data_IF_001731259356
#
_entry.id   IF_001731259356
#
_cell.length_a   1.000
_cell.length_b   1.000
_cell.length_c   1.000
_cell.angle_alpha   90.00
_cell.angle_beta   90.00
_cell.angle_gamma   90.00
#
_symmetry.space_group_name_H-M   'P 1'
#
loop_
_entity.id
_entity.type
_entity.pdbx_description
1 polymer ?
#
# COMPACT_ATOMS: atom_id res chain seq x y z
N UNK A 1 -41.86 7.20 3.01
CA UNK A 1 -40.49 6.94 3.87
C UNK A 1 -39.90 8.74 3.38
N UNK A 2 -39.60 9.23 4.63
CA UNK A 2 -38.44 10.13 4.41
C UNK A 2 -37.03 10.13 4.37
N UNK A 3 -36.56 11.14 4.54
CA UNK A 3 -34.97 11.18 4.56
C UNK A 3 -34.99 10.74 5.58
N UNK A 4 -35.31 11.20 6.70
CA UNK A 4 -34.90 10.83 8.26
C UNK A 4 -35.65 9.35 9.00
N UNK A 5 -36.45 8.59 8.05
CA UNK A 5 -36.89 7.62 8.04
C UNK A 5 -35.73 6.27 7.85
N UNK A 6 -34.77 7.11 6.61
CA UNK A 6 -33.75 6.43 5.51
C UNK A 6 -32.09 6.30 6.49
N UNK A 7 -32.43 7.56 7.17
CA UNK A 7 -31.05 7.52 8.15
C UNK A 7 -31.39 6.85 9.20
N UNK A 8 -32.51 6.66 10.00
CA UNK A 8 -32.67 6.03 11.37
C UNK A 8 -32.17 4.99 10.94
N UNK A 9 -32.74 4.56 9.66
CA UNK A 9 -32.62 2.74 9.05
C UNK A 9 -31.05 2.84 8.90
N UNK A 10 -29.89 3.63 8.09
CA UNK A 10 -28.75 3.91 8.37
C UNK A 10 -27.80 3.27 9.36
N UNK A 11 -28.08 4.40 10.79
CA UNK A 11 -28.06 4.72 11.94
C UNK A 11 -28.04 3.19 12.80
N UNK A 12 -29.27 2.19 12.73
CA UNK A 12 -29.47 1.12 13.10
C UNK A 12 -28.61 -0.11 12.24
N UNK A 13 -28.75 0.04 11.28
CA UNK A 13 -27.51 -0.91 10.47
C UNK A 13 -25.56 -0.79 10.95
N UNK A 14 -25.76 0.41 10.73
CA UNK A 14 -24.50 0.41 11.41
C UNK A 14 -23.81 0.19 12.97
N UNK A 15 -24.92 0.28 13.54
CA UNK A 15 -24.89 0.17 15.04
C UNK A 15 -24.45 -1.49 14.95
N UNK A 16 -25.28 -2.12 14.33
CA UNK A 16 -25.65 -3.59 14.16
C UNK A 16 -23.63 -3.45 13.61
N UNK A 17 -23.53 -3.09 12.16
CA UNK A 17 -22.04 -3.54 11.92
C UNK A 17 -20.80 -3.24 12.89
N UNK A 18 -21.27 -2.59 13.30
CA UNK A 18 -20.38 -1.91 14.60
C UNK A 18 -20.08 -3.55 15.68
N UNK A 19 -21.14 -3.76 16.06
CA UNK A 19 -21.19 -5.11 17.11
C UNK A 19 -20.40 -6.59 16.50
N UNK A 20 -20.83 -6.25 15.28
CA UNK A 20 -20.62 -7.24 14.08
C UNK A 20 -19.17 -7.48 13.66
N UNK A 21 -18.65 -6.58 14.07
CA UNK A 21 -16.86 -6.41 13.78
C UNK A 21 -16.42 -6.45 14.90
N UNK A 22 -16.85 -5.89 15.61
CA UNK A 22 -16.03 -6.16 17.48
C UNK A 22 -16.04 -7.68 17.74
N UNK A 23 -17.30 -8.76 17.12
CA UNK A 23 -17.00 -10.10 17.64
C UNK A 23 -16.32 -10.61 16.99
N UNK A 24 -15.67 -10.05 15.41
CA UNK A 24 -15.22 -10.50 14.42
C UNK A 24 -13.90 -10.24 14.67
N UNK A 25 -13.34 -9.19 15.19
CA UNK A 25 -11.90 -9.05 16.63
C UNK A 25 -11.85 -9.66 17.31
N UNK A 26 -12.59 -10.16 17.90
CA UNK A 26 -12.79 -11.09 19.05
C UNK A 26 -12.19 -12.52 18.77
N UNK A 27 -13.09 -12.89 17.86
CA UNK A 27 -12.38 -14.44 17.11
C UNK A 27 -10.88 -13.90 17.11
N UNK A 28 -11.09 -13.43 15.66
CA UNK A 28 -9.48 -12.78 15.19
C UNK A 28 -8.23 -13.05 16.73
N UNK A 29 -8.43 -12.51 17.60
CA UNK A 29 -7.91 -12.22 18.86
C UNK A 29 -7.50 -14.01 19.03
N UNK A 30 -8.66 -14.50 19.32
CA UNK A 30 -8.32 -15.73 19.88
C UNK A 30 -7.75 -16.96 18.86
N UNK A 31 -8.09 -16.86 17.58
CA UNK A 31 -7.32 -17.36 16.32
C UNK A 31 -5.66 -17.08 16.47
N UNK A 32 -5.57 -15.58 17.04
CA UNK A 32 -4.22 -15.09 17.21
C UNK A 32 -3.54 -15.79 18.48
N UNK A 33 -3.73 -15.96 19.94
CA UNK A 33 -4.00 -16.77 20.81
C UNK A 33 -3.19 -17.64 20.37
N UNK A 34 -4.61 -18.93 19.73
CA UNK A 34 -4.12 -20.52 19.35
C UNK A 34 -2.82 -20.64 18.59
N UNK A 35 -2.34 -19.20 17.83
CA UNK A 35 -1.39 -19.67 16.34
C UNK A 35 0.15 -19.37 17.17
N UNK A 36 0.02 -17.97 18.37
CA UNK A 36 1.33 -17.80 18.94
C UNK A 36 1.49 -19.26 20.04
N UNK A 37 0.90 -19.96 20.19
CA UNK A 37 1.01 -21.02 20.50
C UNK A 37 1.61 -22.23 19.93
N UNK A 38 0.90 -21.99 19.26
CA UNK A 38 1.20 -23.33 17.77
C UNK A 38 2.62 -23.12 17.03
N UNK A 39 3.11 -22.34 17.02
CA UNK A 39 4.12 -21.03 16.25
C UNK A 39 3.69 -20.92 14.85
N UNK A 40 2.47 -21.26 14.20
CA UNK A 40 2.00 -21.22 13.52
C UNK A 40 2.42 -19.73 12.73
N UNK A 41 2.37 -19.07 11.17
CA UNK A 41 2.78 -18.16 10.82
C UNK A 41 0.96 -17.09 10.70
N UNK A 42 0.99 -16.13 11.42
CA UNK A 42 -0.19 -15.46 11.33
C UNK A 42 -0.42 -14.72 10.26
N UNK A 43 0.67 -14.29 9.29
CA UNK A 43 -0.02 -13.59 8.17
C UNK A 43 -0.03 -14.49 6.91
N UNK A 44 -1.15 -14.53 6.37
CA UNK A 44 -2.02 -15.93 5.59
C UNK A 44 -2.80 -15.22 4.03
N UNK A 45 -1.94 -14.58 3.33
CA UNK A 45 -2.84 -13.92 2.28
C UNK A 45 -3.44 -14.81 1.32
N UNK A 46 -3.09 -16.18 1.40
CA UNK A 46 -4.16 -17.00 0.47
C UNK A 46 -5.32 -17.38 1.50
N UNK A 47 -5.66 -17.41 2.56
CA UNK A 47 -6.54 -17.05 3.51
C UNK A 47 -7.48 -15.66 3.13
N UNK A 48 -7.00 -14.75 3.15
CA UNK A 48 -7.41 -13.47 2.84
C UNK A 48 -8.27 -13.27 1.72
N UNK A 49 -7.46 -13.71 0.60
CA UNK A 49 -7.82 -14.30 -0.96
C UNK A 49 -9.04 -15.36 -1.30
N UNK A 50 -8.52 -16.14 -0.50
CA UNK A 50 -10.30 -16.85 -0.12
C UNK A 50 -11.75 -16.29 0.49
N UNK A 51 -11.49 -15.50 1.82
CA UNK A 51 -12.45 -14.67 1.74
C UNK A 51 -13.05 -13.87 0.79
N UNK A 52 -12.27 -13.34 0.16
CA UNK A 52 -12.86 -12.12 -0.64
C UNK A 52 -13.22 -12.75 -2.04
N UNK A 53 -12.89 -14.04 -2.33
CA UNK A 53 -12.92 -14.73 -3.67
C UNK A 53 -14.68 -15.13 -3.19
N UNK A 54 -14.96 -15.82 -1.95
CA UNK A 54 -16.33 -16.14 -1.45
C UNK A 54 -17.11 -15.12 -1.56
N UNK A 55 -16.72 -14.09 -0.81
CA UNK A 55 -17.59 -13.03 -0.75
C UNK A 55 -18.02 -12.50 -1.67
N UNK A 56 -17.23 -12.16 -2.57
CA UNK A 56 -17.87 -11.69 -4.20
C UNK A 56 -18.75 -12.35 -4.74
N UNK A 57 -18.27 -14.00 -4.49
CA UNK A 57 -19.32 -14.98 -5.44
C UNK A 57 -20.99 -15.20 -4.85
N UNK A 58 -20.74 -14.48 -3.15
CA UNK A 58 -22.27 -14.57 -2.42
C UNK A 58 -22.47 -13.18 -2.73
N UNK A 59 -22.11 -12.37 -3.55
CA UNK A 59 -22.89 -10.73 -3.28
C UNK A 59 -23.71 -11.05 -4.13
N UNK A 60 -25.21 -10.52 -4.13
CA UNK A 60 -26.05 -10.09 -4.55
C UNK A 60 -26.45 -8.91 -4.82
N UNK A 61 -25.55 -7.78 -3.98
CA UNK A 61 -25.68 -6.32 -3.39
C UNK A 61 -25.55 -5.40 -4.23
N UNK A 62 -25.69 -4.20 -3.99
CA UNK A 62 -24.99 -3.10 -4.37
C UNK A 62 -23.42 -2.92 -4.62
N UNK A 63 -22.53 -3.66 -3.39
CA UNK A 63 -21.22 -3.37 -3.80
C UNK A 63 -20.74 -4.31 -5.14
N UNK A 64 -19.33 -3.21 -5.49
CA UNK A 64 -18.71 -3.50 -6.53
C UNK A 64 -17.58 -4.87 -6.19
N UNK A 65 -17.43 -5.63 -7.15
CA UNK A 65 -16.33 -6.30 -6.44
C UNK A 65 -14.89 -5.76 -5.78
N UNK A 66 -14.72 -4.41 -6.54
CA UNK A 66 -13.68 -3.60 -6.09
C UNK A 66 -13.69 -2.90 -4.67
N UNK A 67 -15.23 -2.69 -4.06
CA UNK A 67 -15.92 -2.45 -3.11
C UNK A 67 -15.60 -3.06 -2.05
N UNK A 68 -15.93 -4.66 -1.97
CA UNK A 68 -15.71 -5.64 -1.41
C UNK A 68 -14.00 -5.89 -0.97
N UNK A 69 -13.40 -5.37 -2.01
CA UNK A 69 -11.94 -6.11 -1.52
C UNK A 69 -11.33 -4.39 -0.55
N UNK A 70 -11.94 -3.25 -1.29
CA UNK A 70 -11.20 -2.22 -0.23
C UNK A 70 -12.46 -2.54 1.04
N UNK A 71 -13.20 -2.92 1.35
CA UNK A 71 -13.89 -2.78 3.18
C UNK A 71 -13.09 -4.03 3.82
N UNK A 72 -13.06 -5.29 2.91
CA UNK A 72 -12.53 -6.29 3.56
C UNK A 72 -10.90 -6.64 4.19
N UNK A 73 -10.13 -5.51 3.05
CA UNK A 73 -8.72 -5.33 2.91
C UNK A 73 -8.19 -4.41 4.18
N UNK A 74 -9.00 -3.58 4.07
CA UNK A 74 -8.64 -2.45 5.47
C UNK A 74 -9.33 -3.59 6.78
N UNK A 75 -10.45 -3.87 7.10
CA UNK A 75 -10.75 -4.85 8.10
C UNK A 75 -9.88 -5.85 8.11
N UNK A 76 -8.64 -6.55 6.98
CA UNK A 76 -8.04 -7.37 7.38
C UNK A 76 -6.63 -6.80 8.29
N UNK A 77 -6.49 -5.75 8.01
CA UNK A 77 -5.31 -4.64 8.04
C UNK A 77 -5.25 -4.48 9.87
N UNK A 78 -6.69 -3.58 9.87
CA UNK A 78 -7.03 -3.65 11.57
C UNK A 78 -7.02 -5.06 12.26
N UNK A 79 -7.59 -5.91 12.03
CA UNK A 79 -7.42 -7.26 12.53
C UNK A 79 -6.07 -7.91 13.06
N UNK A 80 -5.24 -7.47 11.86
CA UNK A 80 -3.42 -7.61 12.05
C UNK A 80 -3.08 -7.06 12.89
N UNK A 81 -3.17 -5.73 13.02
CA UNK A 81 -2.84 -4.67 14.00
C UNK A 81 -3.11 -5.21 15.30
N UNK A 82 -4.29 -5.51 15.57
CA UNK A 82 -4.86 -5.88 17.11
C UNK A 82 -4.01 -7.02 17.13
N UNK A 83 -3.49 -8.03 16.43
CA UNK A 83 -2.89 -9.01 16.48
C UNK A 83 -1.46 -9.06 17.31
N UNK A 84 -0.83 -7.78 16.08
CA UNK A 84 1.00 -8.12 16.17
C UNK A 84 1.17 -6.33 15.19
N UNK A 85 1.19 -5.71 16.47
CA UNK A 85 1.52 -4.00 15.78
C UNK A 85 3.27 -4.11 15.42
N UNK A 86 3.16 -5.18 14.28
CA UNK A 86 4.59 -5.53 13.96
C UNK A 86 5.22 -4.35 12.39
N UNK A 87 6.30 -4.04 12.54
CA UNK A 87 6.85 -3.04 11.45
C UNK A 87 7.04 -3.63 10.08
N UNK A 88 6.29 -2.57 9.72
CA UNK A 88 6.62 -3.07 7.63
C UNK A 88 7.64 -2.01 7.21
N UNK A 89 8.92 -2.52 6.78
CA UNK A 89 9.91 -1.69 6.19
C UNK A 89 9.37 -1.36 4.65
N UNK A 90 9.62 -0.56 4.57
CA UNK A 90 9.41 -0.12 2.76
C UNK A 90 10.43 0.49 2.05
N UNK A 91 10.60 0.92 1.16
CA UNK A 91 11.62 1.74 0.53
C UNK A 91 10.88 2.95 0.25
N UNK A 92 11.67 4.34 0.93
CA UNK A 92 10.75 5.07 1.34
C UNK A 92 11.43 6.51 -0.07
N UNK A 93 11.18 7.25 0.04
CA UNK A 93 10.54 8.10 1.74
C UNK A 93 8.69 7.59 1.34
N UNK A 94 8.06 7.87 2.65
CA UNK A 94 6.93 8.46 2.89
C UNK A 94 6.43 8.85 1.58
N UNK A 95 4.75 7.87 0.93
CA UNK A 95 4.43 8.60 -0.24
C UNK A 95 4.71 8.41 -1.14
N UNK A 96 5.73 7.57 -1.34
CA UNK A 96 6.66 6.84 -2.29
C UNK A 96 5.28 5.37 -3.34
N UNK A 97 5.72 5.00 -4.11
CA UNK A 97 4.87 3.67 -4.97
C UNK A 97 5.42 2.87 -4.17
N UNK A 98 6.47 2.75 -3.21
CA UNK A 98 6.56 1.54 -2.50
C UNK A 98 5.92 1.58 -0.96
N UNK A 99 5.26 2.67 -0.55
CA UNK A 99 4.63 3.51 0.36
C UNK A 99 3.23 2.78 0.45
N UNK A 100 3.03 3.67 -1.22
CA UNK A 100 1.27 3.04 -1.44
C UNK A 100 1.41 1.36 -1.73
N UNK A 101 1.68 0.44 -2.14
CA UNK A 101 1.79 -0.78 -2.25
C UNK A 101 1.99 -1.30 -0.83
N UNK A 102 2.86 -0.76 0.45
CA UNK A 102 2.90 -1.36 1.65
C UNK A 102 1.24 -0.85 1.87
N UNK A 103 0.97 -0.03 1.94
CA UNK A 103 -0.61 0.35 2.44
C UNK A 103 -1.70 -0.58 1.99
N UNK A 104 -1.46 -0.79 0.29
CA UNK A 104 -2.46 -1.44 -0.50
C UNK A 104 -2.72 -3.04 0.50
N UNK A 105 -1.49 -3.37 1.07
CA UNK A 105 -1.73 -4.92 1.22
C UNK A 105 -1.62 -4.95 2.68
N UNK A 106 -0.71 -3.84 3.55
CA UNK A 106 -1.34 -4.01 5.09
C UNK A 106 -1.87 -3.38 5.78
N UNK A 107 -2.67 -1.93 4.90
CA UNK A 107 -3.72 -1.26 5.60
C UNK A 107 -3.06 0.47 6.10
N UNK A 108 -4.15 0.92 6.15
CA UNK A 108 -3.28 2.49 6.47
C UNK A 108 -2.81 2.38 7.51
N UNK A 109 -3.59 1.36 8.49
CA UNK A 109 -2.86 1.97 10.36
C UNK A 109 -2.05 1.19 11.12
N UNK A 110 -1.16 0.51 9.84
CA UNK A 110 0.14 -0.28 10.17
C UNK A 110 0.89 0.43 10.51
N UNK A 111 2.06 -0.07 11.46
CA UNK A 111 3.41 0.66 11.61
C UNK A 111 4.99 0.49 9.95
N UNK A 112 4.47 1.73 9.74
CA UNK A 112 5.53 1.88 8.72
C UNK A 112 6.63 2.66 8.87
N UNK A 113 7.51 1.38 8.45
CA UNK A 113 9.06 2.40 8.59
C UNK A 113 9.80 2.59 7.43
N UNK A 114 10.19 3.87 6.87
CA UNK A 114 11.28 4.49 5.89
C UNK A 114 12.18 3.79 5.98
N UNK A 115 12.69 3.33 5.07
CA UNK A 115 13.94 2.72 4.67
C UNK A 115 14.83 3.83 2.93
N UNK A 116 15.62 4.13 3.33
CA UNK A 116 16.47 4.48 2.37
C UNK A 116 17.02 3.39 1.11
N UNK A 117 17.18 1.96 1.52
CA UNK A 117 17.81 1.00 0.43
C UNK A 117 17.08 -0.12 0.26
N UNK A 118 17.27 -0.70 -0.42
CA UNK A 118 16.71 -1.93 -0.66
C UNK A 118 17.45 -3.22 0.22
N UNK A 119 18.82 -2.87 0.48
CA UNK A 119 19.60 -4.10 1.55
C UNK A 119 19.34 -3.36 3.06
N UNK A 120 18.93 -2.34 3.03
CA UNK A 120 18.53 -2.08 4.41
C UNK A 120 17.03 -2.33 4.74
N UNK A 121 16.20 -2.86 3.95
CA UNK A 121 15.46 -3.46 4.36
C UNK A 121 15.09 -5.09 4.71
N UNK A 122 16.16 -5.68 3.55
CA UNK A 122 16.49 -6.34 4.23
C UNK A 122 17.10 -7.06 5.09
N UNK A 123 18.09 -6.57 6.30
CA UNK A 123 18.80 -6.35 6.81
C UNK A 123 17.37 -5.81 8.55
N UNK A 124 16.72 -5.01 8.07
CA UNK A 124 15.69 -5.04 9.16
C UNK A 124 14.68 -5.64 9.35
N UNK A 125 14.34 -6.78 8.50
CA UNK A 125 13.34 -8.03 8.54
C UNK A 125 14.18 -9.02 9.27
N UNK A 126 15.37 -9.13 8.73
CA UNK A 126 16.56 -10.24 9.24
C UNK A 126 16.68 -10.04 10.61
N UNK A 127 16.83 -8.80 11.37
CA UNK A 127 16.87 -8.29 12.71
C UNK A 127 15.80 -8.76 13.17
N UNK A 128 14.21 -8.58 12.79
CA UNK A 128 13.41 -8.52 13.41
C UNK A 128 12.73 -7.43 13.81
N UNK A 129 13.39 -6.27 13.09
CA UNK A 129 13.06 -4.82 13.47
C UNK A 129 11.44 -4.29 12.40
N UNK A 130 11.64 -5.10 11.43
CA UNK A 130 10.51 -5.58 10.76
C UNK A 130 9.89 -6.68 10.42
N UNK A 131 8.63 -6.92 10.69
CA UNK A 131 8.68 -8.50 10.24
C UNK A 131 8.49 -8.15 8.84
N UNK A 132 8.26 -7.58 8.14
CA UNK A 132 7.58 -7.53 6.82
C UNK A 132 8.52 -6.49 5.68
N UNK A 133 8.87 -6.91 4.67
CA UNK A 133 9.59 -5.76 3.90
C UNK A 133 9.49 -5.93 2.71
N UNK A 134 8.43 -4.35 2.35
CA UNK A 134 7.99 -4.15 0.91
C UNK A 134 9.36 -3.38 -0.12
N UNK A 135 9.26 -4.31 -1.24
CA UNK A 135 10.41 -4.12 -2.13
C UNK A 135 10.10 -4.11 -3.51
N UNK A 136 10.55 -3.19 -4.31
CA UNK A 136 10.04 -3.05 -6.01
C UNK A 136 11.13 -4.27 -6.59
N UNK A 137 10.76 -5.45 -7.24
CA UNK A 137 11.80 -6.65 -7.67
C UNK A 137 11.22 -6.25 -9.48
N UNK A 138 10.53 -5.69 -10.02
CA UNK A 138 10.63 -5.51 -11.01
C UNK A 138 9.29 -3.59 -11.56
N UNK A 139 10.52 -3.14 -12.53
CA UNK A 139 9.46 -1.91 -13.38
C UNK A 139 8.90 -2.01 -14.45
N UNK A 140 8.19 -2.14 -15.10
CA UNK A 140 7.73 -2.16 -16.72
C UNK A 140 8.70 -1.31 -17.61
N UNK A 141 9.08 -0.57 -16.98
CA UNK A 141 10.00 1.09 -18.48
C UNK A 141 11.37 0.43 -17.57
N UNK A 142 11.75 0.27 -16.73
CA UNK A 142 13.39 -0.58 -16.16
C UNK A 142 13.86 -1.72 -15.76
N UNK A 143 13.05 -2.77 -16.41
CA UNK A 143 13.03 -3.97 -15.67
C UNK A 143 13.39 -4.37 -14.45
N UNK A 144 14.34 -5.60 -14.62
CA UNK A 144 14.79 -6.13 -12.88
C UNK A 144 15.00 -4.79 -12.49
N UNK A 145 14.76 -4.89 -10.66
CA UNK A 145 15.53 -4.18 -9.76
C UNK A 145 17.00 -5.19 -9.03
N UNK A 146 18.21 -5.06 -9.72
CA UNK A 146 18.98 -5.93 -9.21
C UNK A 146 19.59 -6.32 -7.99
N UNK A 147 19.40 -4.80 -7.29
CA UNK A 147 19.25 -4.65 -5.87
C UNK A 147 18.43 -5.82 -4.73
N UNK A 148 17.63 -6.13 -5.50
CA UNK A 148 16.49 -6.95 -4.95
C UNK A 148 17.04 -7.86 -5.17
N UNK A 149 17.38 -8.49 -6.69
CA UNK A 149 17.61 -10.54 -6.88
C UNK A 149 18.89 -10.43 -5.89
N UNK A 150 19.89 -9.69 -5.93
CA UNK A 150 21.11 -9.41 -5.01
C UNK A 150 20.93 -10.00 -3.81
N UNK A 151 19.86 -9.26 -2.92
CA UNK A 151 19.47 -9.47 -1.68
C UNK A 151 18.35 -10.74 -1.11
N UNK A 152 17.97 -11.04 -1.94
CA UNK A 152 17.41 -12.17 -2.65
C UNK A 152 18.25 -13.68 -2.42
N UNK A 153 19.16 -13.88 -3.01
CA UNK A 153 20.48 -13.90 -3.01
C UNK A 153 21.15 -14.40 -1.77
N UNK A 154 21.24 -13.34 -1.06
CA UNK A 154 22.03 -12.86 0.20
C UNK A 154 21.47 -13.59 1.75
N UNK A 155 20.32 -13.06 1.74
CA UNK A 155 19.39 -13.21 2.68
C UNK A 155 18.31 -14.63 2.49
N UNK A 156 18.25 -14.95 3.84
CA UNK A 156 17.25 -16.09 3.76
C UNK A 156 15.60 -15.59 4.03
N UNK A 157 15.08 -14.70 3.65
CA UNK A 157 13.66 -14.83 3.66
C UNK A 157 13.06 -15.04 2.74
N UNK A 158 11.82 -15.17 2.97
CA UNK A 158 10.88 -15.95 1.82
C UNK A 158 9.77 -15.04 1.29
N UNK A 159 9.65 -15.02 0.35
CA UNK A 159 8.37 -13.98 -0.56
C UNK A 159 7.18 -14.63 -0.43
N UNK A 160 6.15 -14.11 0.73
CA UNK A 160 5.06 -14.32 0.55
C UNK A 160 3.97 -13.84 -0.10
N UNK A 161 4.41 -12.79 -0.50
CA UNK A 161 3.03 -11.66 -1.58
C UNK A 161 3.84 -11.12 -2.25
N UNK A 162 2.87 -10.58 -3.31
CA UNK A 162 2.90 -9.79 -4.13
C UNK A 162 2.22 -8.72 -4.39
N UNK A 163 2.59 -7.54 -5.12
CA UNK A 163 1.27 -6.52 -5.45
C UNK A 163 1.76 -5.73 -6.87
N UNK A 164 1.30 -5.50 -7.48
CA UNK A 164 0.91 -4.69 -8.84
C UNK A 164 0.48 -3.10 -8.72
N UNK A 165 1.47 -2.11 -8.71
CA UNK A 165 1.56 -0.67 -8.30
C UNK A 165 1.00 -0.17 -9.92
N UNK A 166 -0.09 0.23 -10.41
CA UNK A 166 -0.30 0.71 -11.35
C UNK A 166 0.51 2.35 -11.16
N UNK A 167 1.53 2.62 -12.03
CA UNK A 167 2.45 4.12 -11.54
C UNK A 167 1.42 5.36 -12.55
N UNK A 168 1.06 5.94 -12.06
CA UNK A 168 0.21 7.25 -12.50
C UNK A 168 1.45 8.86 -12.16
N UNK A 169 1.46 9.53 -12.39
CA UNK A 169 2.40 10.56 -12.25
C UNK A 169 1.29 11.98 -12.45
N UNK A 170 1.21 12.65 -11.64
CA UNK A 170 0.68 13.52 -11.45
C UNK A 170 1.57 15.23 -11.28
N UNK A 171 1.02 16.12 -12.53
CA UNK A 171 2.01 17.44 -12.25
C UNK A 171 0.99 18.31 -10.81
N UNK A 172 2.02 18.42 -10.15
CA UNK A 172 1.73 19.53 -9.21
C UNK A 172 2.61 20.87 -9.22
N UNK A 173 1.85 22.13 -9.00
CA UNK A 173 2.18 23.22 -9.35
C UNK A 173 1.74 24.20 -7.87
N UNK A 174 2.02 25.04 -7.71
CA UNK A 174 1.69 26.11 -6.68
C UNK A 174 1.37 27.03 -7.34
N UNK A 175 2.45 27.58 -8.52
CA UNK A 175 1.94 28.77 -9.69
C UNK A 175 0.17 28.39 -10.02
N UNK A 176 -0.35 29.32 -10.64
CA UNK A 176 -1.91 29.25 -11.59
C UNK A 176 -1.20 29.43 -12.81
N UNK A 177 -0.60 30.21 -13.10
CA UNK A 177 0.28 29.92 -14.89
C UNK A 177 1.36 29.09 -14.64
N UNK A 178 0.88 28.33 -15.71
CA UNK A 178 2.39 27.44 -16.08
C UNK A 178 3.43 27.88 -16.71
N UNK A 179 2.80 29.08 -17.50
CA UNK A 179 4.02 29.77 -18.14
C UNK A 179 4.85 30.33 -17.66
N UNK A 180 4.96 30.08 -16.48
CA UNK A 180 5.91 31.43 -14.88
C UNK A 180 7.07 30.06 -14.56
N UNK A 181 6.77 29.20 -14.50
CA UNK A 181 7.82 28.01 -14.33
C UNK A 181 8.90 28.27 -15.01
N UNK A 182 9.92 28.12 -14.01
CA UNK A 182 11.20 27.94 -14.44
C UNK A 182 11.66 26.63 -14.42
N UNK A 183 11.13 25.93 -13.09
CA UNK A 183 12.19 24.64 -12.72
C UNK A 183 11.19 23.57 -12.84
N UNK A 184 10.99 22.32 -13.05
CA UNK A 184 10.62 21.02 -12.23
C UNK A 184 11.48 20.49 -11.81
N UNK A 185 11.13 19.79 -10.67
CA UNK A 185 11.81 18.73 -9.45
C UNK A 185 10.80 17.32 -10.01
N UNK A 186 11.74 16.21 -10.18
CA UNK A 186 11.30 14.84 -10.22
C UNK A 186 12.56 14.25 -10.24
N UNK A 187 12.23 12.45 -10.19
CA UNK A 187 13.31 11.75 -10.78
C UNK A 187 13.74 11.62 -12.07
N UNK A 188 14.49 11.09 -12.82
CA UNK A 188 15.47 11.35 -13.86
C UNK A 188 14.33 10.38 -14.80
N UNK A 189 14.15 9.19 -14.51
CA UNK A 189 13.00 8.31 -15.14
C UNK A 189 11.66 8.94 -14.54
N UNK A 190 10.94 9.80 -14.04
CA UNK A 190 9.74 10.71 -14.16
C UNK A 190 9.91 11.35 -15.63
N UNK A 191 10.74 11.96 -15.48
CA UNK A 191 11.42 13.21 -16.90
C UNK A 191 11.33 12.15 -17.99
N UNK A 192 11.88 11.04 -18.18
CA UNK A 192 11.69 9.77 -19.45
C UNK A 192 10.21 9.93 -19.70
N UNK A 193 9.32 9.20 -18.87
CA UNK A 193 8.26 8.81 -19.17
C UNK A 193 7.01 9.97 -19.15
N UNK A 194 7.21 11.16 -18.82
CA UNK A 194 6.54 12.32 -18.62
C UNK A 194 6.55 13.20 -20.04
N UNK A 195 7.87 12.95 -20.89
CA UNK A 195 8.38 13.58 -21.83
C UNK A 195 7.62 14.47 -22.83
N UNK A 196 6.32 13.64 -23.45
CA UNK A 196 5.33 13.86 -23.93
C UNK A 196 4.70 14.61 -23.20
N UNK A 197 3.55 14.71 -22.19
CA UNK A 197 3.47 15.38 -21.41
C UNK A 197 3.87 16.87 -21.36
N UNK A 198 5.47 16.81 -20.97
CA UNK A 198 6.03 18.03 -20.35
C UNK A 198 6.41 18.94 -21.71
N UNK A 199 6.39 18.03 -22.85
CA UNK A 199 6.56 18.78 -24.36
C UNK A 199 5.07 19.49 -24.42
N UNK A 200 4.28 18.77 -24.79
CA UNK A 200 2.63 19.31 -24.89
C UNK A 200 2.08 20.79 -23.92
N UNK A 201 2.47 20.64 -22.91
CA UNK A 201 2.30 22.06 -21.99
C UNK A 201 3.67 23.08 -22.26
N UNK A 202 4.64 23.05 -23.09
CA UNK A 202 5.79 23.79 -23.65
C UNK A 202 6.56 23.60 -22.75
N UNK A 203 6.93 23.06 -21.68
CA UNK A 203 7.96 22.87 -20.21
C UNK A 203 8.98 21.65 -20.84
N UNK A 204 9.25 21.83 -21.82
CA UNK A 204 10.45 20.51 -22.45
C UNK A 204 11.66 21.40 -22.41
N UNK A 205 11.98 22.37 -22.78
CA UNK A 205 12.64 23.73 -22.60
C UNK A 205 13.28 24.35 -20.94
N UNK A 206 12.77 24.00 -19.89
CA UNK A 206 12.42 24.60 -18.63
C UNK A 206 13.31 24.08 -17.75
N UNK A 207 14.13 23.84 -16.74
CA UNK A 207 15.20 23.39 -16.01
C UNK A 207 14.37 22.32 -15.28
N UNK A 208 14.98 21.33 -15.52
CA UNK A 208 14.48 19.94 -15.02
C UNK A 208 15.80 19.48 -14.19
N UNK A 209 15.64 19.10 -12.64
CA UNK A 209 15.94 19.33 -11.67
C UNK A 209 16.09 17.28 -10.59
N UNK A 210 16.79 16.85 -11.08
CA UNK A 210 16.36 14.99 -10.67
C UNK A 210 17.02 15.13 -9.28
N UNK A 211 15.76 14.66 -8.18
CA UNK A 211 15.78 14.27 -7.01
C UNK A 211 15.80 12.91 -7.05
N UNK A 212 15.85 12.69 -5.61
CA UNK A 212 16.23 11.13 -4.77
C UNK A 212 14.27 10.35 -4.93
N UNK A 213 13.44 11.26 -5.25
CA UNK A 213 11.96 10.68 -5.63
C UNK A 213 11.32 11.48 -6.15
N UNK A 214 10.29 11.08 -6.61
CA UNK A 214 8.92 11.66 -6.57
C UNK A 214 8.33 12.61 -5.81
N UNK A 215 8.31 11.58 -4.78
CA UNK A 215 7.56 12.26 -2.83
C UNK A 215 8.29 13.15 -2.50
N UNK A 216 9.71 13.14 -3.05
CA UNK A 216 10.37 14.16 -2.46
C UNK A 216 10.36 15.50 -3.13
N UNK A 217 10.16 15.35 -4.45
CA UNK A 217 10.30 16.60 -5.67
C UNK A 217 8.75 17.30 -5.26
N UNK A 218 7.77 16.58 -4.33
CA UNK A 218 6.46 17.09 -3.91
C UNK A 218 6.15 17.99 -2.62
N UNK A 219 7.27 17.58 -1.86
CA UNK A 219 7.83 18.57 -0.72
C UNK A 219 8.27 19.59 -0.99
#
# INVERSE_FOLDING_TARGET
MTLDDLRNKIDNIDDTLLKLYNERMELVHQVGELKSTAGAPIYRPEREQAILNRLKAQNSGKLTDDAIDALFLEMFAVARNLELPEAVAYLGPEASFTHQAAESKFGALSAYLAISSIPGIFREVEKGTAKFGVIPIENSSNGIVTDTINCLDEYDLKIIAEVVVDVHLAFATINEDIKTLKRIYSRDIAFGQCRKFLQDLGLDEIEHIPVESTAKAAK
#
